data_IF_438835869294
#
_entry.id   IF_438835869294
#
_cell.length_a   1.000
_cell.length_b   1.000
_cell.length_c   1.000
_cell.angle_alpha   90.00
_cell.angle_beta   90.00
_cell.angle_gamma   90.00
#
_symmetry.space_group_name_H-M   'P 1'
#
loop_
_entity.id
_entity.type
_entity.pdbx_description
1 polymer ?
#
# COMPACT_ATOMS: atom_id res chain seq x y z
N UNK A 1 -8.76 -13.43 -3.40
CA UNK A 1 -7.81 -12.51 -4.33
C UNK A 1 -7.53 -11.30 -3.29
N UNK A 2 -5.89 -10.76 -3.65
CA UNK A 2 -5.28 -9.59 -2.80
C UNK A 2 -4.98 -8.93 -3.50
N UNK A 3 -5.32 -7.16 -2.32
CA UNK A 3 -4.90 -5.81 -2.93
C UNK A 3 -4.15 -5.84 -2.52
N UNK A 4 -2.79 -5.38 -3.10
CA UNK A 4 -1.57 -4.89 -3.09
C UNK A 4 -1.41 -3.47 -3.45
N UNK A 5 -1.01 -2.28 -2.26
CA UNK A 5 -0.97 -0.86 -2.53
C UNK A 5 0.39 -0.41 -1.78
N UNK A 6 1.28 0.26 -2.86
CA UNK A 6 2.12 0.88 -2.29
C UNK A 6 2.04 2.61 -3.22
N UNK A 7 2.10 3.38 -1.75
CA UNK A 7 2.51 4.58 -2.17
C UNK A 7 3.30 5.10 -1.13
N UNK A 8 4.84 5.18 -1.57
CA UNK A 8 5.88 5.19 -1.28
C UNK A 8 6.49 6.97 -1.63
N UNK A 9 5.90 7.32 -3.19
CA UNK A 9 6.49 8.64 -3.47
C UNK A 9 5.02 9.48 -3.59
N UNK A 10 5.73 10.90 -3.69
CA UNK A 10 4.10 11.78 -3.94
C UNK A 10 4.35 11.83 -5.74
N UNK A 11 5.64 11.26 -6.46
CA UNK A 11 5.23 11.81 -7.65
C UNK A 11 4.56 10.35 -8.72
N UNK A 12 4.59 8.92 -7.70
CA UNK A 12 3.91 7.54 -8.49
C UNK A 12 2.86 7.04 -7.25
N UNK A 13 2.20 6.44 -7.73
CA UNK A 13 1.87 5.28 -6.85
C UNK A 13 1.16 3.80 -7.82
N UNK A 14 1.14 2.59 -6.96
CA UNK A 14 1.06 1.57 -7.91
C UNK A 14 -0.26 0.97 -6.97
N UNK A 15 -0.42 0.14 -7.70
CA UNK A 15 -1.53 -0.97 -6.94
C UNK A 15 -1.62 -2.40 -8.07
N UNK A 16 -1.72 -3.41 -7.23
CA UNK A 16 -2.06 -4.80 -7.93
C UNK A 16 -2.77 -5.84 -7.23
N UNK A 17 -3.03 -6.35 -8.07
CA UNK A 17 -4.21 -7.51 -7.88
C UNK A 17 -3.00 -9.27 -8.07
N UNK A 18 -3.29 -9.60 -6.71
CA UNK A 18 -2.82 -10.96 -6.70
C UNK A 18 -4.02 -11.73 -6.07
N UNK A 19 -3.46 -13.44 -6.44
CA UNK A 19 -3.88 -14.46 -6.06
C UNK A 19 -3.41 -15.77 -5.32
N UNK A 20 -2.96 -16.10 -6.39
CA UNK A 20 -1.35 -17.36 -6.19
C UNK A 20 0.00 -16.42 -6.87
N UNK A 21 -0.32 -15.72 -7.90
CA UNK A 21 1.16 -14.80 -8.34
C UNK A 21 0.34 -13.25 -8.79
N UNK A 22 1.28 -12.50 -9.12
CA UNK A 22 0.19 -10.89 -9.32
C UNK A 22 -0.35 -11.31 -10.60
N UNK A 23 -1.25 -11.26 -10.93
CA UNK A 23 -2.57 -11.12 -11.95
C UNK A 23 -2.08 -9.55 -12.56
N UNK A 24 -2.05 -8.61 -12.44
CA UNK A 24 -2.20 -7.18 -13.01
C UNK A 24 -1.43 -6.15 -11.69
N UNK A 25 -0.08 -5.39 -12.56
CA UNK A 25 -0.44 -4.30 -11.38
C UNK A 25 -0.49 -3.13 -12.78
N UNK A 26 -0.93 -1.94 -11.99
CA UNK A 26 -1.18 -0.72 -12.43
C UNK A 26 -0.23 0.63 -11.89
N UNK A 27 0.41 1.22 -12.48
CA UNK A 27 1.03 2.08 -11.82
C UNK A 27 0.82 3.39 -12.57
N UNK A 28 0.86 4.69 -11.84
CA UNK A 28 0.35 5.64 -11.81
C UNK A 28 1.67 6.67 -11.71
N UNK A 29 2.12 7.22 -12.63
CA UNK A 29 3.26 8.65 -12.76
C UNK A 29 2.59 9.62 -12.61
N UNK A 30 1.75 10.08 -11.76
CA UNK A 30 1.17 11.33 -12.18
C UNK A 30 1.51 12.10 -10.61
N UNK A 31 2.25 13.33 -10.34
CA UNK A 31 2.61 13.88 -9.22
C UNK A 31 1.57 14.33 -8.28
N UNK A 32 0.86 13.88 -7.17
CA UNK A 32 0.43 14.89 -6.07
C UNK A 32 -1.07 14.24 -6.24
N UNK A 33 -1.39 13.25 -7.37
CA UNK A 33 -2.55 12.80 -7.70
C UNK A 33 -3.41 11.69 -6.91
N UNK A 34 -2.79 11.53 -5.68
CA UNK A 34 -3.14 9.95 -5.05
C UNK A 34 -4.38 10.25 -4.78
N UNK A 35 -4.86 10.99 -4.10
CA UNK A 35 -6.13 11.04 -3.16
C UNK A 35 -6.94 11.18 -4.68
N UNK A 36 -6.72 11.56 -5.64
CA UNK A 36 -7.80 11.38 -6.96
C UNK A 36 -7.95 10.05 -7.30
N UNK A 37 -7.12 9.61 -7.55
CA UNK A 37 -6.67 8.52 -8.69
C UNK A 37 -6.49 7.01 -8.05
N UNK A 38 -6.20 7.29 -6.56
CA UNK A 38 -5.75 5.62 -6.14
C UNK A 38 -6.95 4.82 -5.75
N UNK A 39 -8.24 5.16 -5.46
CA UNK A 39 -9.44 4.49 -5.47
C UNK A 39 -10.18 4.16 -6.89
N UNK A 40 -10.20 5.13 -7.51
CA UNK A 40 -10.54 5.03 -9.39
C UNK A 40 -9.86 3.73 -9.57
N UNK A 41 -8.19 3.93 -9.21
CA UNK A 41 -7.38 2.61 -9.64
C UNK A 41 -7.69 1.65 -8.89
N UNK A 42 -8.25 1.48 -7.69
CA UNK A 42 -8.48 0.02 -7.57
C UNK A 42 -9.95 -0.35 -7.67
N UNK A 43 -10.45 0.62 -7.96
CA UNK A 43 -12.29 0.01 -8.31
C UNK A 43 -12.36 -0.98 -9.74
N UNK A 44 -11.35 -0.28 -10.95
CA UNK A 44 -11.26 -0.79 -11.80
C UNK A 44 -10.21 -1.85 -12.03
N UNK A 45 -9.51 -1.77 -10.74
CA UNK A 45 -8.72 -3.40 -10.92
C UNK A 45 -8.92 -4.47 -10.50
N UNK A 46 -10.16 -4.17 -9.47
CA UNK A 46 -10.95 -5.32 -8.23
C UNK A 46 -12.19 -5.42 -8.04
N UNK A 47 -12.88 -6.23 -8.10
CA UNK A 47 -14.31 -6.49 -7.32
C UNK A 47 -14.44 -6.84 -5.66
N UNK A 48 -13.94 -5.75 -5.24
CA UNK A 48 -14.69 -5.75 -3.48
C UNK A 48 -15.15 -6.76 -2.76
N UNK A 49 -15.96 -7.85 -3.60
CA UNK A 49 -16.65 -8.30 -3.10
C UNK A 49 -15.96 -10.16 -3.07
N UNK A 50 -15.09 -10.01 -3.94
CA UNK A 50 -14.00 -11.17 -3.98
C UNK A 50 -12.40 -11.01 -3.42
N UNK A 51 -12.32 -9.64 -2.61
CA UNK A 51 -10.93 -10.06 -2.04
C UNK A 51 -10.91 -10.25 -1.10
N UNK A 52 -9.92 -11.24 -0.55
CA UNK A 52 -9.87 -11.52 0.60
C UNK A 52 -8.64 -10.95 1.72
N UNK A 53 -7.93 -9.87 1.54
CA UNK A 53 -6.96 -9.15 2.41
C UNK A 53 -6.21 -8.44 1.63
N UNK A 54 -5.82 -7.32 2.28
CA UNK A 54 -4.67 -6.06 1.66
C UNK A 54 -3.47 -6.34 2.49
N UNK A 55 -2.66 -6.04 0.82
CA UNK A 55 -1.16 -5.50 1.56
C UNK A 55 -1.02 -4.37 1.11
N UNK A 56 -0.63 -3.25 2.36
CA UNK A 56 0.28 -2.33 2.05
C UNK A 56 1.86 -2.02 2.76
N UNK A 57 1.98 -0.99 1.59
CA UNK A 57 3.31 -0.49 1.87
C UNK A 57 3.47 0.32 3.40
N UNK A 58 4.09 -0.15 4.18
CA UNK A 58 4.05 0.41 5.46
C UNK A 58 5.07 1.53 5.56
N UNK A 59 6.02 1.58 4.63
CA UNK A 59 7.15 2.45 4.64
C UNK A 59 8.34 1.78 4.73
N UNK A 60 9.75 2.85 4.36
CA UNK A 60 9.80 4.11 4.52
C UNK A 60 9.79 4.74 3.79
N UNK A 61 8.68 6.00 3.72
CA UNK A 61 8.56 6.29 2.17
C UNK A 61 8.27 7.95 2.93
N UNK A 62 7.64 8.73 1.42
CA UNK A 62 7.34 9.90 1.62
C UNK A 62 6.00 9.99 2.73
N UNK A 63 5.88 11.31 3.75
CA UNK A 63 5.32 11.01 4.38
C UNK A 63 3.50 11.36 3.89
N UNK A 64 2.90 12.02 2.85
CA UNK A 64 1.98 12.40 2.64
C UNK A 64 1.22 11.39 2.31
N UNK A 65 2.39 10.97 1.11
CA UNK A 65 2.05 9.38 -0.07
C UNK A 65 1.22 8.32 1.08
N UNK A 66 2.62 8.10 1.80
CA UNK A 66 2.18 6.95 3.07
C UNK A 66 0.98 7.24 3.38
N UNK A 67 0.34 8.12 4.30
CA UNK A 67 -0.79 8.27 5.20
C UNK A 67 -1.74 8.04 3.94
N UNK A 68 -2.06 8.56 2.51
CA UNK A 68 -2.36 8.42 1.73
C UNK A 68 -3.42 6.84 1.58
N UNK A 69 -2.08 6.39 1.25
CA UNK A 69 -2.25 4.90 0.76
C UNK A 69 -2.62 3.88 2.09
N UNK A 70 -1.99 3.86 3.26
CA UNK A 70 -2.36 3.32 4.71
C UNK A 70 -3.59 3.55 4.74
N UNK A 71 -3.89 4.64 5.13
CA UNK A 71 -5.63 5.18 5.29
C UNK A 71 -6.71 4.78 4.48
N UNK A 72 -6.34 4.62 2.75
CA UNK A 72 -7.46 3.93 2.42
C UNK A 72 -7.31 2.61 2.63
N UNK A 73 -6.47 1.80 2.46
CA UNK A 73 -6.03 0.74 2.70
C UNK A 73 -6.79 0.41 4.26
N UNK A 74 -6.69 0.92 5.35
CA UNK A 74 -7.11 0.68 6.30
C UNK A 74 -8.42 0.62 6.74
N UNK A 75 -9.05 1.78 5.77
CA UNK A 75 -10.29 2.40 5.68
C UNK A 75 -11.63 0.66 5.01
N UNK A 76 -10.78 0.53 4.08
CA UNK A 76 -10.98 -0.65 3.12
C UNK A 76 -11.12 -2.23 3.85
N UNK A 77 -10.20 -2.10 4.38
CA UNK A 77 -10.05 -3.02 5.62
C UNK A 77 -11.26 -3.01 6.13
N UNK A 78 -11.39 -1.94 7.15
CA UNK A 78 -12.43 -2.47 7.87
C UNK A 78 -13.55 -2.18 7.25
N UNK A 79 -14.04 -1.76 6.59
CA UNK A 79 -15.13 -1.82 5.62
C UNK A 79 -15.65 -3.28 5.18
N UNK A 80 -14.71 -3.80 4.65
CA UNK A 80 -14.98 -5.12 4.15
C UNK A 80 -14.62 -6.08 5.13
N UNK A 81 -14.19 -5.72 6.21
CA UNK A 81 -13.79 -7.16 7.17
C UNK A 81 -12.73 -7.57 7.06
N UNK A 82 -11.78 -7.24 5.97
CA UNK A 82 -10.87 -7.99 5.17
C UNK A 82 -9.18 -7.69 6.58
N UNK A 83 -8.50 -8.76 6.62
CA UNK A 83 -7.35 -9.06 7.35
C UNK A 83 -6.23 -8.20 6.32
N UNK A 84 -5.69 -7.50 6.88
CA UNK A 84 -4.69 -6.14 6.63
C UNK A 84 -2.98 -6.75 6.97
N UNK A 85 -2.30 -6.72 6.31
CA UNK A 85 -0.64 -6.59 6.28
C UNK A 85 0.16 -5.23 6.44
N UNK A 86 0.86 -4.47 6.92
CA UNK A 86 2.12 -3.61 6.66
C UNK A 86 3.11 -4.39 6.26
N UNK A 87 3.83 -4.13 5.48
CA UNK A 87 5.12 -4.33 5.00
C UNK A 87 5.98 -3.39 5.10
N UNK A 88 7.36 -3.13 5.59
CA UNK A 88 8.14 -2.56 5.35
C UNK A 88 9.21 -2.59 4.58
N UNK A 89 8.84 -1.79 3.38
CA UNK A 89 10.21 -2.23 2.24
C UNK A 89 11.23 -1.45 2.38
N UNK A 90 12.23 -2.31 2.98
CA UNK A 90 14.08 -1.66 2.97
C UNK A 90 14.21 -1.47 1.39
N UNK A 91 13.76 -0.98 0.47
CA UNK A 91 14.39 -0.80 -0.31
C UNK A 91 15.33 0.18 -0.90
N UNK A 92 16.48 0.14 -1.46
CA UNK A 92 17.05 1.08 -2.45
C UNK A 92 16.59 1.86 -3.19
N UNK A 93 17.02 3.27 -3.44
CA UNK A 93 16.64 4.62 -4.30
C UNK A 93 16.19 3.89 -5.59
N UNK A 94 16.65 3.12 -6.27
CA UNK A 94 16.61 3.00 -7.54
C UNK A 94 15.60 1.32 -8.09
N UNK A 95 15.03 0.98 -7.07
CA UNK A 95 13.83 -0.27 -7.33
C UNK A 95 12.91 0.80 -8.19
N UNK A 96 12.56 -0.33 -9.19
CA UNK A 96 11.39 -0.06 -9.97
C UNK A 96 10.06 -0.53 -9.19
N UNK A 97 9.15 0.21 -9.70
CA UNK A 97 7.74 -0.16 -8.93
C UNK A 97 7.03 -1.39 -9.19
N UNK A 98 7.44 -1.88 -9.94
CA UNK A 98 6.66 -3.53 -10.07
C UNK A 98 7.80 -4.70 -9.26
N UNK A 99 9.20 -4.89 -9.03
CA UNK A 99 10.01 -5.11 -8.09
C UNK A 99 9.13 -4.89 -6.77
N UNK A 100 9.25 -3.27 -6.52
CA UNK A 100 8.51 -3.41 -4.86
C UNK A 100 7.45 -3.78 -4.49
N UNK A 101 6.30 -3.90 -5.57
CA UNK A 101 5.06 -4.88 -5.34
C UNK A 101 5.21 -6.19 -5.55
N UNK A 102 6.57 -6.86 -6.22
CA UNK A 102 6.66 -8.37 -5.95
C UNK A 102 6.93 -8.30 -4.63
N UNK A 103 7.97 -7.97 -4.11
CA UNK A 103 8.92 -7.82 -2.87
C UNK A 103 7.54 -7.59 -1.60
N UNK A 104 6.63 -6.77 -2.15
CA UNK A 104 5.46 -6.75 -1.05
C UNK A 104 4.37 -7.94 -1.12
N UNK A 105 5.06 -8.55 -2.15
CA UNK A 105 3.47 -9.45 -2.66
C UNK A 105 4.55 -11.34 -1.78
N UNK A 106 5.42 -10.89 -1.81
CA UNK A 106 6.19 -11.96 -1.47
C UNK A 106 6.25 -11.83 0.29
N UNK A 107 6.54 -10.75 1.02
CA UNK A 107 6.86 -10.73 2.61
C UNK A 107 4.99 -10.43 2.78
N UNK A 108 4.68 -10.09 2.07
CA UNK A 108 2.69 -10.37 2.75
C UNK A 108 2.11 -11.17 2.42
N UNK A 109 2.61 -12.62 1.46
CA UNK A 109 1.81 -13.58 1.58
C UNK A 109 1.77 -14.36 2.76
N UNK A 110 3.35 -14.44 3.18
CA UNK A 110 3.21 -15.55 4.81
C UNK A 110 2.81 -14.74 5.78
N UNK A 111 2.63 -13.52 5.84
CA UNK A 111 1.95 -12.43 7.01
C UNK A 111 0.11 -12.59 6.60
N UNK A 112 -0.68 -12.70 5.73
CA UNK A 112 -1.58 -12.46 5.20
C UNK A 112 -2.37 -13.85 6.20
N UNK A 113 -1.57 -14.51 5.31
CA UNK A 113 -2.60 -16.36 5.98
C UNK A 113 -2.36 -16.40 7.60
N UNK A 114 -1.71 -15.56 8.20
CA UNK A 114 -1.62 -15.83 9.79
C UNK A 114 -2.65 -14.90 10.48
N UNK A 115 -3.05 -14.13 9.59
CA UNK A 115 -3.71 -12.55 10.33
C UNK A 115 -5.40 -12.73 9.74
N UNK A 116 -6.10 -13.39 11.17
CA UNK A 116 -7.29 -13.56 11.26
C UNK A 116 -8.33 -12.28 11.39
N UNK A 117 -8.25 -11.31 11.76
CA UNK A 117 -8.63 -10.14 11.74
C UNK A 117 -7.92 -8.70 11.13
N UNK A 118 -9.03 -7.65 11.00
CA UNK A 118 -8.40 -6.46 10.20
C UNK A 118 -7.55 -5.88 11.78
N UNK A 119 -6.25 -5.16 11.56
CA UNK A 119 -5.98 -4.34 12.36
C UNK A 119 -4.87 -2.93 11.85
N UNK A 120 -5.73 -2.16 12.80
CA UNK A 120 -5.07 -0.73 12.03
C UNK A 120 -3.38 -0.82 12.07
N UNK A 121 -3.09 -0.67 10.27
CA UNK A 121 -1.33 -0.63 10.18
C UNK A 121 -1.77 1.14 10.22
N UNK A 122 -0.14 1.09 11.00
CA UNK A 122 0.22 2.58 11.39
C UNK A 122 1.51 2.67 10.12
N UNK A 123 1.89 3.94 9.39
CA UNK A 123 2.51 4.27 9.29
C UNK A 123 4.16 4.20 9.59
N UNK A 124 4.78 4.17 9.31
CA UNK A 124 6.72 3.88 9.67
C UNK A 124 7.30 4.65 9.05
N UNK A 125 8.11 5.83 9.54
CA UNK A 125 8.60 6.70 9.44
C UNK A 125 10.48 6.63 9.19
N UNK A 126 10.81 6.57 8.87
CA UNK A 126 12.53 6.67 8.93
C UNK A 126 13.18 7.70 9.38
N UNK A 127 12.31 8.76 9.59
CA UNK A 127 12.86 9.81 10.26
C UNK A 127 12.68 10.67 11.14
N UNK A 128 13.18 11.63 12.05
CA UNK A 128 11.76 12.20 12.83
C UNK A 128 11.56 13.49 12.25
N UNK A 129 10.14 13.78 12.89
CA UNK A 129 9.29 14.92 12.76
C UNK A 129 10.28 16.06 12.51
N UNK A 130 10.43 16.88 10.96
CA UNK A 130 10.47 18.13 10.48
C UNK A 130 9.56 19.58 11.42
N UNK A 131 9.80 20.02 12.42
CA UNK A 131 9.14 20.53 13.30
C UNK A 131 9.87 22.08 13.12
N UNK A 132 9.45 22.78 12.41
CA UNK A 132 9.64 24.05 12.81
C UNK A 132 9.40 24.69 14.26
N UNK A 133 10.67 24.72 15.34
CA UNK A 133 10.41 25.32 16.35
C UNK A 133 10.74 27.18 16.35
N UNK A 134 9.64 27.37 17.11
CA UNK A 134 9.00 28.82 17.03
C UNK A 134 10.53 29.88 17.91
N UNK A 135 11.26 30.89 17.27
CA UNK A 135 12.79 31.51 17.66
C UNK A 135 12.14 32.17 18.83
#
# INVERSE_FOLDING_TARGET
MYLIISTDKNSCFSVARAKSKIEKIVTVKKPFKQTELLLKNISSLIDFKKVKGIIVNQGPGEFSALRIGISTANALAFALSLPIVGICLKVELEATEKEKIELLWQSGKSKITKVKSSKIILPYYDKEPNITVKK
#
